data_IF_871293970716
#
_entry.id   IF_871293970716
#
_cell.length_a   1.000
_cell.length_b   1.000
_cell.length_c   1.000
_cell.angle_alpha   90.00
_cell.angle_beta   90.00
_cell.angle_gamma   90.00
#
_symmetry.space_group_name_H-M   'P 1'
#
loop_
_entity.id
_entity.type
_entity.pdbx_description
1 polymer ?
#
# COMPACT_ATOMS: atom_id res chain seq x y z
N UNK A 1 -3.72 -3.18 25.40
CA UNK A 1 -2.60 -2.73 24.72
C UNK A 1 -2.75 -1.24 24.47
N UNK A 2 -1.71 -0.90 25.00
CA UNK A 2 -1.34 0.59 24.35
C UNK A 2 -0.64 0.61 22.91
N UNK A 3 -1.19 1.50 22.59
CA UNK A 3 -0.22 1.30 20.65
C UNK A 3 1.09 1.96 21.01
N UNK A 4 2.13 1.45 20.29
CA UNK A 4 3.60 1.82 20.60
C UNK A 4 4.01 3.17 19.81
N UNK A 5 4.58 3.96 21.06
CA UNK A 5 5.04 5.00 20.25
C UNK A 5 5.92 5.02 18.66
N UNK A 6 5.41 6.07 17.80
CA UNK A 6 5.98 6.34 16.55
C UNK A 6 6.77 7.17 17.20
N UNK A 7 8.74 7.31 17.16
CA UNK A 7 9.20 8.15 17.37
C UNK A 7 9.24 8.84 16.34
N UNK A 8 9.84 10.22 16.44
CA UNK A 8 10.44 11.37 15.64
C UNK A 8 11.31 10.68 14.67
N UNK A 9 11.40 11.32 12.74
CA UNK A 9 12.14 11.20 12.25
C UNK A 9 13.97 11.60 12.94
N UNK A 10 14.83 11.22 11.91
CA UNK A 10 16.09 11.17 11.85
C UNK A 10 17.04 10.78 12.54
N UNK A 11 16.58 9.52 12.96
CA UNK A 11 17.41 8.15 13.47
C UNK A 11 17.26 7.21 12.40
N UNK A 12 18.16 6.14 12.46
CA UNK A 12 18.38 5.44 12.10
C UNK A 12 17.32 4.08 12.69
N UNK A 13 16.83 3.39 12.42
CA UNK A 13 16.08 2.18 13.27
C UNK A 13 17.38 1.52 13.61
N UNK A 14 17.00 0.83 14.62
CA UNK A 14 18.50 -0.12 14.90
C UNK A 14 17.83 -1.65 15.59
N UNK A 15 16.24 -1.74 15.83
CA UNK A 15 15.96 -2.78 16.24
C UNK A 15 14.66 -3.15 15.38
N UNK A 16 14.26 -4.76 15.15
CA UNK A 16 13.73 -5.00 14.76
C UNK A 16 12.18 -5.27 15.12
N UNK A 17 10.83 -3.91 13.97
CA UNK A 17 10.23 -3.45 14.60
C UNK A 17 9.85 -2.10 15.15
N UNK A 18 11.06 -1.58 15.57
CA UNK A 18 11.13 -0.08 15.04
C UNK A 18 10.30 0.62 14.63
N UNK A 19 9.83 1.07 14.79
CA UNK A 19 8.84 2.74 14.45
C UNK A 19 9.16 3.99 14.37
N UNK A 20 9.58 4.22 13.29
CA UNK A 20 9.59 5.98 13.17
C UNK A 20 9.25 6.81 11.86
N UNK A 21 8.93 8.02 12.51
CA UNK A 21 7.83 8.96 11.31
C UNK A 21 9.02 9.58 10.23
N UNK A 22 8.48 9.16 9.20
CA UNK A 22 9.74 9.84 7.88
C UNK A 22 8.75 10.72 6.89
N UNK A 23 9.22 11.91 6.78
CA UNK A 23 9.20 13.15 6.20
C UNK A 23 10.05 13.05 5.30
N UNK A 24 9.89 13.35 3.56
CA UNK A 24 10.23 14.09 2.89
C UNK A 24 10.68 15.76 2.73
N UNK A 25 11.62 15.82 2.55
CA UNK A 25 11.68 17.75 3.04
C UNK A 25 11.33 18.56 1.99
N UNK A 26 11.44 17.91 0.73
CA UNK A 26 10.98 18.07 -0.69
C UNK A 26 9.34 18.46 -0.81
N UNK A 27 8.71 17.24 -0.04
CA UNK A 27 7.55 17.11 0.05
C UNK A 27 6.83 18.28 1.35
N UNK A 28 7.36 17.79 1.90
CA UNK A 28 7.09 19.07 3.39
C UNK A 28 7.14 20.75 2.94
N UNK A 29 7.75 21.13 2.04
CA UNK A 29 7.55 22.74 1.78
C UNK A 29 7.16 22.66 0.38
N UNK A 30 5.87 21.69 0.10
CA UNK A 30 4.78 22.04 -1.04
C UNK A 30 3.52 22.27 -0.58
N UNK A 31 2.89 22.94 -1.00
CA UNK A 31 1.44 23.28 -0.18
C UNK A 31 0.44 21.96 -0.97
N UNK A 32 0.48 21.21 -1.25
CA UNK A 32 0.07 20.05 -1.99
C UNK A 32 0.33 18.72 -0.39
N UNK A 33 1.48 18.79 0.35
CA UNK A 33 1.51 18.34 1.36
C UNK A 33 0.53 18.00 2.59
N UNK A 34 0.15 17.25 2.73
CA UNK A 34 -0.67 16.73 3.91
C UNK A 34 -0.21 16.23 5.04
N UNK A 35 -0.16 17.01 6.03
CA UNK A 35 0.68 16.62 7.71
C UNK A 35 -0.36 16.28 8.26
N UNK A 36 -1.46 15.97 8.20
CA UNK A 36 -2.20 15.23 8.83
C UNK A 36 -3.06 13.42 8.29
N UNK A 37 -2.50 13.17 7.05
CA UNK A 37 -2.57 11.67 6.34
C UNK A 37 -1.29 11.39 7.06
N UNK A 38 -1.52 10.08 6.89
CA UNK A 38 -0.71 9.21 7.14
C UNK A 38 -0.74 7.39 6.86
N UNK A 39 0.56 7.16 5.54
CA UNK A 39 0.84 5.34 5.36
C UNK A 39 1.32 5.14 6.28
N UNK A 40 1.70 3.87 6.61
CA UNK A 40 2.65 2.92 6.93
C UNK A 40 3.08 1.78 5.32
N UNK A 41 4.53 1.92 6.28
CA UNK A 41 5.44 0.79 5.35
C UNK A 41 6.22 -0.03 6.27
N UNK A 42 6.48 -1.32 5.51
CA UNK A 42 6.77 -2.16 6.19
C UNK A 42 8.03 -2.83 5.02
N UNK A 43 9.03 -2.71 5.18
CA UNK A 43 10.48 -2.95 4.17
C UNK A 43 10.57 -4.74 4.20
N UNK A 44 11.33 -5.57 3.25
CA UNK A 44 11.36 -6.53 3.28
C UNK A 44 12.85 -7.41 3.73
N UNK A 45 13.13 -8.09 3.97
CA UNK A 45 14.22 -8.50 4.23
C UNK A 45 15.74 -7.96 3.33
N UNK A 46 16.98 -8.25 4.03
CA UNK A 46 18.19 -7.66 3.52
C UNK A 46 18.34 -6.07 3.12
N UNK A 47 17.44 -5.33 4.05
CA UNK A 47 16.94 -3.75 4.46
C UNK A 47 18.11 -3.37 5.44
N UNK A 48 19.30 -2.63 5.06
CA UNK A 48 20.06 -1.78 5.87
C UNK A 48 18.96 -0.68 6.74
N UNK A 49 19.40 -0.32 8.13
CA UNK A 49 18.47 0.85 8.30
C UNK A 49 18.59 1.95 7.57
N UNK A 50 19.44 2.31 6.50
CA UNK A 50 19.54 3.28 5.82
C UNK A 50 18.47 2.93 4.54
N UNK A 51 18.12 2.11 3.72
CA UNK A 51 17.65 1.24 2.94
C UNK A 51 16.18 1.50 3.42
N UNK A 52 15.85 1.06 4.24
CA UNK A 52 14.61 1.49 5.02
C UNK A 52 14.43 2.98 5.12
N UNK A 53 15.36 3.92 5.76
CA UNK A 53 15.22 5.44 5.92
C UNK A 53 14.59 5.92 4.28
N UNK A 54 15.78 5.60 3.40
CA UNK A 54 15.22 6.07 2.10
C UNK A 54 14.16 5.58 1.36
N UNK A 55 13.13 4.14 1.26
CA UNK A 55 11.82 3.55 0.91
C UNK A 55 11.50 4.85 1.45
N UNK A 56 11.46 5.10 3.28
CA UNK A 56 10.05 5.24 3.48
C UNK A 56 9.90 6.91 3.18
N UNK A 57 11.19 7.41 2.68
CA UNK A 57 11.54 9.21 2.53
C UNK A 57 10.93 8.91 1.58
N UNK A 58 11.50 8.56 0.32
CA UNK A 58 10.99 8.03 -0.75
C UNK A 58 9.23 7.99 -1.22
N UNK A 59 8.39 7.16 -0.48
CA UNK A 59 7.53 7.30 -0.20
C UNK A 59 6.48 8.24 0.14
N UNK A 60 7.49 9.03 1.13
CA UNK A 60 6.77 10.61 2.01
C UNK A 60 6.74 11.59 0.78
N UNK A 61 7.39 11.20 -0.21
CA UNK A 61 7.37 12.45 -1.67
C UNK A 61 6.35 11.75 -2.28
N UNK A 62 6.39 10.39 -2.69
CA UNK A 62 5.52 9.96 -3.82
C UNK A 62 3.98 9.98 -3.39
N UNK A 63 3.68 9.82 -1.81
CA UNK A 63 2.40 10.16 -1.41
C UNK A 63 2.29 11.16 -0.70
N UNK A 64 2.96 12.30 -1.05
CA UNK A 64 2.68 13.79 -0.22
C UNK A 64 2.18 13.80 1.36
N UNK A 65 2.99 12.50 2.34
CA UNK A 65 2.46 12.65 3.33
C UNK A 65 3.17 12.10 4.13
N UNK A 66 3.28 11.97 5.34
CA UNK A 66 4.09 11.23 6.56
C UNK A 66 3.88 10.22 6.66
N UNK A 67 5.44 9.45 6.51
CA UNK A 67 5.19 7.58 6.87
C UNK A 67 5.67 7.12 7.85
N UNK A 68 4.83 6.19 8.44
CA UNK A 68 5.20 5.55 9.38
C UNK A 68 5.75 4.61 9.17
N UNK A 69 6.94 4.50 9.23
CA UNK A 69 8.08 3.43 8.52
C UNK A 69 8.29 2.33 10.32
N UNK A 70 7.83 0.73 9.73
CA UNK A 70 8.34 -0.23 10.89
C UNK A 70 9.47 -0.91 9.99
N UNK A 71 10.27 -1.04 10.66
CA UNK A 71 11.30 -1.93 10.24
C UNK A 71 11.42 -3.04 10.61
N UNK A 72 11.63 -3.82 9.32
CA UNK A 72 11.99 -5.26 9.52
C UNK A 72 13.61 -5.43 9.50
N UNK A 73 14.28 -6.19 10.28
CA UNK A 73 15.74 -6.34 10.67
C UNK A 73 16.29 -7.42 9.92
N UNK A 74 15.42 -8.04 9.47
CA UNK A 74 15.58 -9.69 8.85
C UNK A 74 17.02 -9.92 8.01
N UNK A 75 17.96 -10.61 8.44
CA UNK A 75 18.99 -10.42 7.98
C UNK A 75 19.13 -11.46 6.56
N UNK A 76 18.29 -11.46 6.21
CA UNK A 76 17.92 -12.37 4.62
C UNK A 76 18.00 -13.43 4.28
N UNK A 77 18.37 -14.42 5.92
CA UNK A 77 18.54 -15.98 5.68
C UNK A 77 16.95 -16.44 5.21
N UNK A 78 17.04 -16.92 3.90
CA UNK A 78 15.68 -17.74 3.44
C UNK A 78 15.47 -18.60 4.97
N UNK A 79 16.26 -18.89 5.73
CA UNK A 79 15.64 -20.00 6.98
C UNK A 79 14.62 -18.80 7.59
N UNK A 80 14.59 -17.47 7.20
CA UNK A 80 14.09 -16.74 7.82
C UNK A 80 12.43 -16.06 7.30
N UNK A 81 12.92 -16.53 6.19
CA UNK A 81 11.53 -15.76 5.25
C UNK A 81 10.57 -17.73 5.62
N UNK A 82 11.35 -18.74 5.87
CA UNK A 82 10.94 -20.20 6.38
C UNK A 82 10.33 -19.90 7.68
N UNK A 83 10.71 -18.85 8.27
CA UNK A 83 10.31 -18.44 10.06
C UNK A 83 9.06 -17.92 9.93
N UNK A 84 9.22 -16.72 9.23
CA UNK A 84 7.94 -16.03 8.79
C UNK A 84 6.75 -17.01 8.48
N UNK A 85 7.17 -17.45 6.72
CA UNK A 85 6.31 -18.75 6.95
C UNK A 85 6.32 -19.99 7.53
N UNK A 86 7.68 -20.06 8.50
CA UNK A 86 7.11 -20.74 9.79
C UNK A 86 5.97 -20.52 10.78
N UNK A 87 6.10 -19.65 11.15
CA UNK A 87 5.55 -18.53 11.90
C UNK A 87 3.84 -18.75 12.04
N UNK A 88 3.53 -18.11 10.64
CA UNK A 88 2.32 -18.68 10.17
C UNK A 88 2.06 -20.95 9.69
N UNK A 89 3.36 -21.10 9.99
CA UNK A 89 3.05 -22.51 10.49
C UNK A 89 2.94 -22.93 11.50
N UNK A 90 3.43 -22.11 12.77
CA UNK A 90 3.01 -21.91 13.96
C UNK A 90 1.88 -22.25 14.32
N UNK A 91 1.19 -21.14 13.83
CA UNK A 91 0.07 -20.93 13.62
C UNK A 91 -0.86 -22.07 12.52
N UNK A 92 -0.27 -22.83 11.85
CA UNK A 92 -0.67 -24.08 11.28
C UNK A 92 -0.30 -25.78 11.75
N UNK A 93 -0.25 -25.58 12.90
CA UNK A 93 -1.14 -26.84 13.68
C UNK A 93 -2.20 -27.07 13.54
N UNK A 94 -2.83 -26.04 13.60
CA UNK A 94 -4.22 -25.60 13.11
C UNK A 94 -4.84 -25.58 11.75
N UNK A 95 -4.19 -25.49 10.93
CA UNK A 95 -4.39 -25.65 9.59
C UNK A 95 -4.78 -27.34 8.91
N UNK A 96 -4.13 -28.32 9.87
CA UNK A 96 -3.77 -29.69 9.11
C UNK A 96 -5.28 -30.97 9.72
N UNK A 97 -6.38 -30.17 9.43
CA UNK A 97 -7.36 -31.18 9.62
C UNK A 97 -8.88 -30.70 8.79
N UNK A 98 -8.90 -31.08 7.61
CA UNK A 98 -10.11 -31.16 7.06
C UNK A 98 -11.71 -30.10 7.62
N UNK A 99 -12.09 -29.15 6.73
CA UNK A 99 -13.02 -28.01 6.38
C UNK A 99 -13.40 -27.41 7.33
N UNK A 100 -12.17 -27.33 8.23
CA UNK A 100 -12.31 -26.38 9.08
C UNK A 100 -11.59 -24.82 8.72
N UNK A 101 -10.44 -25.31 7.17
CA UNK A 101 -10.00 -23.95 6.35
C UNK A 101 -10.10 -22.61 6.00
N UNK A 102 -11.46 -22.03 7.03
CA UNK A 102 -11.58 -20.04 6.63
C UNK A 102 -11.26 -19.85 7.74
N UNK A 103 -11.12 -18.17 7.31
CA UNK A 103 -10.95 -17.53 8.73
C UNK A 103 -11.77 -17.46 10.12
N UNK A 104 -12.94 -17.95 9.72
CA UNK A 104 -14.25 -17.98 10.51
C UNK A 104 -13.94 -19.01 11.73
N UNK A 105 -13.26 -20.20 10.88
CA UNK A 105 -12.37 -21.57 11.71
C UNK A 105 -11.40 -20.86 12.59
N UNK A 106 -10.55 -20.22 12.56
CA UNK A 106 -9.59 -19.04 12.97
C UNK A 106 -10.26 -18.36 13.91
N UNK A 107 -10.86 -17.93 13.30
CA UNK A 107 -11.69 -16.56 14.97
C UNK A 107 -12.10 -17.51 15.69
N UNK A 108 -13.01 -18.54 15.70
CA UNK A 108 -13.73 -19.50 16.47
C UNK A 108 -12.56 -19.98 17.72
N UNK A 109 -11.32 -20.97 16.75
CA UNK A 109 -10.25 -21.17 17.81
C UNK A 109 -9.61 -20.26 18.99
N UNK A 110 -9.34 -19.20 18.11
CA UNK A 110 -8.38 -18.35 18.72
C UNK A 110 -9.36 -17.29 20.36
N UNK A 111 -10.77 -17.47 19.71
CA UNK A 111 -11.51 -16.96 20.75
C UNK A 111 -12.32 -18.20 22.05
N UNK A 112 -11.90 -19.70 21.58
CA UNK A 112 -12.34 -20.43 22.41
C UNK A 112 -10.75 -20.62 23.29
N UNK A 113 -9.60 -20.51 22.93
CA UNK A 113 -8.34 -20.38 23.89
C UNK A 113 -8.18 -18.76 24.29
N UNK A 114 -8.95 -18.16 23.77
CA UNK A 114 -8.89 -16.80 24.87
C UNK A 114 -10.02 -16.61 25.62
N UNK A 115 -11.20 -17.61 25.88
CA UNK A 115 -12.19 -18.01 26.92
C UNK A 115 -11.52 -18.54 27.82
N UNK A 116 -10.80 -19.64 27.67
CA UNK A 116 -9.52 -20.52 28.30
C UNK A 116 -9.01 -19.40 28.96
N UNK A 117 -7.89 -18.88 28.38
CA UNK A 117 -6.94 -17.75 29.32
C UNK A 117 -7.94 -17.05 30.61
N UNK A 118 -8.97 -16.13 30.27
CA UNK A 118 -9.83 -15.35 31.06
C UNK A 118 -10.02 -16.33 32.28
N UNK A 119 -10.23 -17.69 32.12
CA UNK A 119 -10.58 -18.70 33.39
C UNK A 119 -9.76 -18.24 34.23
N UNK A 120 -7.59 -18.07 33.57
CA UNK A 120 -7.28 -17.92 34.50
C UNK A 120 -6.66 -16.94 34.94
N UNK A 121 -6.71 -15.97 33.92
CA UNK A 121 -6.23 -14.61 34.12
C UNK A 121 -7.73 -13.55 33.67
N UNK A 122 -9.15 -13.17 34.73
CA UNK A 122 -10.13 -12.78 34.19
C UNK A 122 -9.63 -11.39 33.74
N UNK A 123 -8.66 -10.72 34.14
CA UNK A 123 -8.17 -8.64 33.18
C UNK A 123 -7.94 -8.98 32.56
N UNK A 124 -7.30 -10.45 31.18
CA UNK A 124 -6.44 -10.13 30.09
C UNK A 124 -8.10 -9.96 28.87
N UNK A 125 -7.03 -8.96 28.51
CA UNK A 125 -7.63 -8.47 27.53
C UNK A 125 -7.45 -9.25 26.23
N UNK A 126 -8.74 -9.30 24.80
CA UNK A 126 -8.57 -10.32 23.64
C UNK A 126 -7.11 -9.12 23.11
N UNK A 127 -6.81 -8.17 22.92
CA UNK A 127 -5.65 -7.79 22.21
C UNK A 127 -4.44 -7.86 23.05
N UNK A 128 -4.24 -7.99 23.95
CA UNK A 128 -2.76 -8.37 24.74
C UNK A 128 -2.85 -9.92 24.88
N UNK A 129 -4.09 -10.58 24.66
CA UNK A 129 -3.80 -12.18 24.38
C UNK A 129 -3.11 -12.53 22.88
N UNK A 130 -3.55 -11.82 22.15
CA UNK A 130 -3.94 -11.72 20.23
C UNK A 130 -1.97 -11.44 20.03
N UNK A 131 -2.01 -10.43 21.04
CA UNK A 131 -0.59 -10.05 20.82
C UNK A 131 0.49 -11.57 21.36
N UNK A 132 0.52 -12.07 22.23
CA UNK A 132 1.18 -12.83 22.74
C UNK A 132 0.99 -14.20 21.78
N UNK A 133 0.36 -14.28 21.05
CA UNK A 133 0.43 -15.54 19.90
C UNK A 133 1.38 -14.64 18.79
N UNK A 134 1.56 -13.66 18.31
CA UNK A 134 2.37 -12.95 17.62
C UNK A 134 3.87 -12.26 18.10
N UNK A 135 4.00 -12.42 19.05
CA UNK A 135 5.31 -11.86 19.95
C UNK A 135 6.36 -12.38 19.34
N UNK A 136 6.39 -13.75 18.66
CA UNK A 136 7.98 -14.12 18.35
C UNK A 136 8.35 -13.08 16.94
N UNK A 137 6.98 -12.03 16.32
CA UNK A 137 7.78 -11.66 15.16
C UNK A 137 7.52 -9.81 15.94
N UNK A 138 8.91 -9.10 15.87
CA UNK A 138 8.99 -7.89 16.77
C UNK A 138 8.13 -7.12 15.47
N UNK A 139 8.48 -7.01 14.40
CA UNK A 139 8.22 -6.36 13.52
C UNK A 139 6.15 -6.54 12.96
N UNK A 140 5.75 -7.64 12.91
CA UNK A 140 4.39 -8.05 12.87
C UNK A 140 3.43 -7.32 14.50
N UNK A 141 3.73 -7.48 15.58
CA UNK A 141 3.65 -7.16 16.80
C UNK A 141 3.64 -5.56 16.50
N UNK A 142 4.23 -4.85 15.79
CA UNK A 142 4.76 -3.43 16.12
C UNK A 142 3.65 -2.97 14.74
N UNK A 143 3.34 -3.80 13.86
CA UNK A 143 2.29 -3.08 12.72
C UNK A 143 0.75 -3.65 13.44
N UNK A 144 0.79 -4.39 14.24
CA UNK A 144 -0.83 -4.83 15.04
C UNK A 144 -0.99 -3.76 16.09
N UNK A 145 0.16 -3.56 17.14
CA UNK A 145 -0.48 -3.01 18.16
C UNK A 145 -0.32 -0.60 17.46
N UNK A 146 0.12 -1.16 16.47
CA UNK A 146 -0.14 0.54 15.89
C UNK A 146 -1.77 0.35 15.33
N UNK A 147 -2.39 -0.61 15.12
CA UNK A 147 -3.70 -0.85 14.41
C UNK A 147 -4.78 -1.44 15.58
N UNK A 148 -4.25 -1.94 16.43
CA UNK A 148 -5.24 -2.23 17.30
C UNK A 148 -5.23 -2.15 19.20
N UNK A 149 -4.01 -0.98 19.00
CA UNK A 149 -3.52 -1.08 20.49
C UNK A 149 -4.57 0.73 20.80
N UNK A 150 -4.89 0.81 22.33
CA UNK A 150 -5.34 2.11 22.26
C UNK A 150 -4.37 3.17 21.91
N UNK A 151 -4.93 4.68 21.35
CA UNK A 151 -4.35 5.84 20.66
C UNK A 151 -3.46 5.08 19.36
N UNK A 152 -3.72 4.02 18.66
CA UNK A 152 -3.25 3.68 17.06
C UNK A 152 -3.69 4.50 16.75
N UNK A 153 -3.16 4.01 15.01
CA UNK A 153 -3.59 4.54 13.60
C UNK A 153 -4.93 3.85 13.21
N UNK A 154 -6.10 4.90 12.95
CA UNK A 154 -7.15 4.66 12.21
C UNK A 154 -7.06 3.36 11.30
N UNK A 155 -6.78 2.28 11.20
CA UNK A 155 -6.80 1.38 9.68
C UNK A 155 -7.49 1.76 8.19
N UNK A 156 -8.85 2.30 8.45
CA UNK A 156 -9.41 2.42 7.10
C UNK A 156 -8.96 4.05 6.85
N UNK A 157 -8.18 4.43 7.50
CA UNK A 157 -7.50 5.54 7.21
C UNK A 157 -5.88 5.94 7.19
N UNK A 158 -5.53 4.92 7.10
CA UNK A 158 -3.91 4.32 6.68
C UNK A 158 -3.59 3.12 5.88
N UNK A 159 -3.67 3.49 5.24
CA UNK A 159 -3.11 2.17 3.93
C UNK A 159 -1.42 1.73 3.90
N UNK A 160 -1.65 0.71 4.20
CA UNK A 160 -0.12 0.14 4.76
C UNK A 160 0.54 -0.39 2.85
N UNK A 161 1.79 0.17 2.74
CA UNK A 161 2.66 -0.23 1.89
C UNK A 161 3.76 -1.88 2.60
N UNK A 162 3.67 -2.76 1.43
CA UNK A 162 4.74 -3.48 2.29
C UNK A 162 5.28 -4.15 1.06
N UNK A 163 6.49 -4.77 1.46
CA UNK A 163 7.82 -5.09 0.61
C UNK A 163 8.11 -6.31 0.87
N UNK A 164 8.54 -7.51 -0.23
CA UNK A 164 8.62 -8.65 -0.17
C UNK A 164 8.52 -9.18 1.21
N UNK A 165 8.90 -9.35 2.10
CA UNK A 165 9.04 -10.39 3.60
C UNK A 165 7.99 -9.48 4.41
N UNK A 166 7.77 -8.20 4.44
CA UNK A 166 6.80 -7.29 4.83
C UNK A 166 5.88 -7.49 4.32
N UNK A 167 5.00 -7.72 2.97
CA UNK A 167 4.04 -8.51 2.82
C UNK A 167 3.78 -9.82 4.47
N UNK A 168 4.50 -10.43 4.59
CA UNK A 168 3.78 -11.62 5.62
C UNK A 168 3.96 -11.15 6.55
N UNK A 169 4.65 -10.35 7.28
CA UNK A 169 4.75 -9.02 8.25
C UNK A 169 3.26 -8.67 9.00
N UNK A 170 3.25 -8.05 7.20
CA UNK A 170 1.70 -7.14 7.49
C UNK A 170 0.78 -8.08 7.44
N UNK A 171 0.17 -9.32 6.33
CA UNK A 171 -0.55 -10.26 6.56
C UNK A 171 -0.39 -11.05 7.96
N UNK A 172 0.07 -10.97 8.65
CA UNK A 172 0.04 -11.70 10.30
C UNK A 172 -0.32 -10.58 11.00
N UNK A 173 0.17 -9.38 10.95
CA UNK A 173 -0.39 -8.11 11.55
C UNK A 173 -1.71 -8.04 11.74
N UNK A 174 -2.29 -7.71 10.32
CA UNK A 174 -4.09 -7.87 9.97
C UNK A 174 -4.53 -8.91 10.48
N UNK A 175 -4.14 -10.06 10.49
CA UNK A 175 -5.03 -11.27 10.70
C UNK A 175 -5.15 -11.41 11.89
N UNK A 176 -3.79 -10.94 12.94
CA UNK A 176 -4.44 -10.52 14.56
C UNK A 176 -5.23 -9.50 14.76
N UNK A 177 -5.22 -8.36 13.89
CA UNK A 177 -5.94 -7.29 14.35
C UNK A 177 -7.82 -7.66 14.20
N UNK A 178 -7.42 -8.65 13.24
CA UNK A 178 -9.20 -9.09 12.91
C UNK A 178 -9.61 -9.75 13.79
N UNK A 179 -8.74 -11.22 14.41
CA UNK A 179 -8.65 -11.65 15.60
C UNK A 179 -9.08 -11.17 16.83
N UNK A 180 -8.48 -10.16 16.89
CA UNK A 180 -8.84 -9.00 18.27
C UNK A 180 -9.49 -7.86 18.28
N UNK A 181 -10.19 -7.61 16.97
CA UNK A 181 -10.96 -6.10 17.06
C UNK A 181 -12.17 -6.93 16.48
N UNK A 182 -12.17 -7.57 15.38
CA UNK A 182 -13.08 -8.39 14.52
C UNK A 182 -12.88 -8.09 13.17
N UNK A 183 -13.65 -8.73 11.89
CA UNK A 183 -12.91 -8.38 10.85
C UNK A 183 -13.60 -7.24 10.21
N UNK A 184 -14.50 -6.49 11.24
CA UNK A 184 -14.79 -5.01 10.15
C UNK A 184 -13.92 -4.03 10.65
N UNK A 185 -12.75 -4.42 11.78
CA UNK A 185 -11.89 -3.47 12.05
C UNK A 185 -10.91 -3.35 10.75
N UNK A 186 -10.71 -4.18 9.77
CA UNK A 186 -10.20 -4.06 8.82
C UNK A 186 -10.75 -3.91 7.19
N UNK A 187 -12.00 -4.20 7.50
CA UNK A 187 -12.96 -3.88 6.31
C UNK A 187 -13.03 -3.21 5.72
N UNK A 188 -12.00 -3.02 4.16
CA UNK A 188 -12.06 -1.72 3.29
C UNK A 188 -10.74 -1.28 3.45
N UNK A 189 -9.85 -1.72 4.23
CA UNK A 189 -8.35 -1.02 4.43
C UNK A 189 -7.30 -1.40 3.02
N UNK A 190 -6.80 -0.59 2.78
CA UNK A 190 -5.88 -0.53 1.66
C UNK A 190 -4.58 -1.00 2.49
N UNK A 191 -4.45 -1.95 1.17
CA UNK A 191 -3.04 -2.67 1.11
C UNK A 191 -2.05 -2.77 0.30
N UNK A 192 -1.31 -2.34 -0.33
CA UNK A 192 -0.30 -1.97 -1.39
C UNK A 192 0.87 -2.97 -1.04
N UNK A 193 0.78 -3.84 -1.91
CA UNK A 193 1.78 -5.16 -1.40
C UNK A 193 2.83 -5.06 -2.86
N UNK A 194 4.29 -5.17 -2.65
CA UNK A 194 4.85 -5.12 -3.64
C UNK A 194 6.29 -6.35 -3.45
N UNK A 195 6.00 -7.23 -4.50
CA UNK A 195 6.98 -8.63 -4.66
C UNK A 195 6.81 -9.40 -3.59
N UNK A 196 5.10 -9.53 -3.44
CA UNK A 196 5.11 -10.63 -1.84
C UNK A 196 5.23 -12.16 -2.45
N UNK A 197 5.34 -12.74 -1.24
CA UNK A 197 5.82 -14.11 -1.40
C UNK A 197 4.32 -14.40 -0.50
N UNK A 198 3.61 -13.81 0.10
CA UNK A 198 2.48 -13.93 1.00
C UNK A 198 1.22 -14.25 -0.20
N UNK A 199 1.07 -15.92 0.48
CA UNK A 199 0.04 -16.82 -0.01
C UNK A 199 -1.55 -16.06 0.42
N UNK A 200 -1.34 -15.65 1.72
CA UNK A 200 -3.13 -15.77 2.32
C UNK A 200 -2.64 -14.77 3.06
N UNK A 201 -4.29 -13.44 2.80
CA UNK A 201 -4.62 -12.51 3.84
C UNK A 201 -6.09 -12.83 4.57
N UNK A 202 -6.15 -11.91 5.60
CA UNK A 202 -6.98 -11.88 6.29
C UNK A 202 -8.25 -11.45 5.35
N UNK A 203 -9.90 -11.95 5.26
CA UNK A 203 -10.37 -11.27 4.06
C UNK A 203 -11.10 -10.28 4.60
N UNK A 204 -11.58 -9.14 3.85
CA UNK A 204 -12.29 -7.87 3.92
C UNK A 204 -11.15 -6.65 3.12
N UNK A 205 -9.94 -6.77 3.24
CA UNK A 205 -8.78 -5.85 2.87
C UNK A 205 -9.56 -5.74 1.37
N UNK A 206 -8.90 -4.41 0.86
CA UNK A 206 -8.42 -3.95 -0.63
C UNK A 206 -7.31 -3.80 -0.77
N UNK A 207 -6.71 -5.16 -1.31
CA UNK A 207 -5.79 -5.27 -1.78
C UNK A 207 -5.11 -5.19 -3.07
N UNK A 208 -3.88 -4.51 -3.12
CA UNK A 208 -3.13 -4.30 -4.66
C UNK A 208 -1.99 -4.73 -4.59
N UNK A 209 -1.92 -5.91 -5.40
CA UNK A 209 -0.63 -6.73 -5.82
C UNK A 209 0.52 -5.87 -7.04
N UNK A 210 1.46 -4.96 -6.43
CA UNK A 210 2.54 -4.99 -7.48
C UNK A 210 3.60 -5.57 -7.70
N UNK A 211 4.09 -6.44 -8.34
CA UNK A 211 4.75 -7.37 -8.94
C UNK A 211 5.45 -7.05 -10.37
N UNK A 212 6.84 -7.32 -10.19
CA UNK A 212 7.63 -7.56 -11.41
C UNK A 212 7.68 -8.77 -12.43
N UNK A 213 7.07 -9.34 -13.49
CA UNK A 213 6.83 -10.05 -14.89
C UNK A 213 8.10 -11.14 -14.00
N UNK A 214 9.25 -10.74 -14.05
CA UNK A 214 10.42 -11.47 -13.98
C UNK A 214 11.11 -11.34 -12.38
N UNK A 215 9.71 -11.60 -11.18
CA UNK A 215 9.91 -11.20 -9.89
C UNK A 215 10.09 -12.91 -9.52
N UNK A 216 11.20 -13.54 -9.09
CA UNK A 216 10.62 -15.06 -8.34
C UNK A 216 10.45 -15.23 -7.23
N UNK A 217 10.12 -13.91 -6.41
CA UNK A 217 9.61 -13.66 -5.28
C UNK A 217 8.21 -13.74 -5.15
N UNK A 218 7.67 -13.53 -6.36
CA UNK A 218 6.36 -13.21 -6.74
C UNK A 218 5.67 -14.53 -7.37
N UNK A 219 6.55 -15.29 -8.02
CA UNK A 219 6.09 -16.95 -8.21
C UNK A 219 5.67 -17.55 -6.88
N UNK A 220 6.08 -17.24 -5.71
CA UNK A 220 6.00 -17.86 -4.70
C UNK A 220 4.72 -17.13 -3.91
N UNK A 221 4.50 -16.26 -4.31
CA UNK A 221 2.53 -15.84 -4.56
C UNK A 221 1.80 -16.79 -5.44
N UNK A 222 1.56 -18.03 -5.37
CA UNK A 222 0.62 -18.66 -6.38
C UNK A 222 -0.47 -18.13 -6.73
N UNK A 223 -1.69 -16.97 -6.05
CA UNK A 223 -2.56 -16.54 -5.82
C UNK A 223 -2.72 -16.25 -7.50
N UNK A 224 -3.75 -16.72 -8.07
CA UNK A 224 -4.42 -15.89 -9.40
C UNK A 224 -5.30 -15.01 -9.07
N UNK A 225 -4.57 -13.76 -8.52
CA UNK A 225 -5.60 -12.62 -7.71
C UNK A 225 -5.54 -11.61 -9.29
N UNK A 226 -6.94 -11.36 -9.92
CA UNK A 226 -7.35 -10.38 -10.65
C UNK A 226 -7.21 -8.83 -10.35
N UNK A 227 -6.26 -8.37 -9.55
CA UNK A 227 -5.99 -7.65 -8.65
C UNK A 227 -4.31 -6.92 -8.51
N UNK A 228 -4.13 -8.30 -9.30
CA UNK A 228 -2.70 -8.00 -9.52
C UNK A 228 -2.16 -7.24 -10.99
N UNK A 229 -1.33 -5.74 -10.31
CA UNK A 229 -0.67 -5.07 -11.62
C UNK A 229 1.08 -5.92 -11.67
N UNK A 230 0.94 -5.90 -12.90
CA UNK A 230 2.18 -6.15 -13.74
C UNK A 230 2.96 -5.29 -14.58
N UNK A 231 4.47 -5.46 -14.09
CA UNK A 231 4.93 -4.31 -15.31
C UNK A 231 5.78 -5.57 -15.90
N UNK A 232 6.46 -5.68 -16.75
CA UNK A 232 6.70 -6.76 -17.92
C UNK A 232 8.50 -5.71 -17.88
N UNK A 233 9.37 -6.92 -18.05
CA UNK A 233 10.78 -6.86 -18.42
C UNK A 233 11.44 -6.17 -17.48
N UNK A 234 11.17 -5.88 -16.33
CA UNK A 234 11.81 -5.42 -15.35
C UNK A 234 12.79 -6.51 -14.45
N UNK A 235 14.01 -6.87 -14.14
CA UNK A 235 14.70 -7.81 -13.35
C UNK A 235 15.05 -7.19 -12.17
N UNK A 236 14.53 -7.37 -10.97
CA UNK A 236 14.59 -6.55 -9.83
C UNK A 236 13.98 -6.68 -9.14
N UNK A 237 14.30 -6.57 -7.29
CA UNK A 237 13.62 -6.82 -6.45
C UNK A 237 13.24 -5.75 -5.15
N UNK A 238 14.03 -4.70 -5.03
CA UNK A 238 14.22 -3.49 -4.44
C UNK A 238 12.87 -2.56 -4.35
N UNK A 239 12.43 -2.19 -3.45
CA UNK A 239 11.23 -1.17 -3.19
C UNK A 239 11.26 -0.07 -3.66
N UNK A 240 12.30 0.45 -4.15
CA UNK A 240 12.57 1.80 -5.07
C UNK A 240 12.67 1.91 -6.42
N UNK A 241 12.94 0.45 -6.89
CA UNK A 241 12.91 0.06 -8.18
C UNK A 241 11.08 0.22 -8.40
N UNK A 242 10.12 -0.59 -7.77
CA UNK A 242 8.93 -0.42 -7.57
C UNK A 242 8.36 0.58 -7.78
N UNK A 243 8.69 2.10 -6.60
CA UNK A 243 8.65 2.76 -6.83
C UNK A 243 8.76 4.11 -8.01
N UNK A 244 10.32 3.62 -8.78
CA UNK A 244 10.57 4.28 -9.86
C UNK A 244 9.39 4.02 -11.08
N UNK A 245 8.53 2.73 -11.05
CA UNK A 245 7.95 2.46 -12.27
C UNK A 245 6.27 2.85 -11.29
N UNK A 246 6.20 3.08 -10.59
CA UNK A 246 4.55 3.26 -10.17
C UNK A 246 4.03 3.93 -10.94
N UNK A 247 3.74 5.07 -11.48
CA UNK A 247 3.51 5.53 -12.94
C UNK A 247 2.67 4.48 -13.51
N UNK A 248 3.63 3.23 -14.00
CA UNK A 248 3.40 2.04 -14.91
C UNK A 248 2.62 1.60 -14.24
N UNK A 249 3.03 0.75 -12.72
CA UNK A 249 1.71 -0.10 -12.27
C UNK A 249 0.58 0.70 -11.80
N UNK A 250 0.36 2.24 -11.28
CA UNK A 250 -0.89 2.87 -11.32
C UNK A 250 -1.83 2.32 -12.68
N UNK A 251 -1.50 2.99 -14.08
CA UNK A 251 -1.53 2.63 -15.34
C UNK A 251 -2.34 1.04 -15.21
N UNK A 252 -1.75 0.14 -15.08
CA UNK A 252 -1.61 -1.11 -15.22
C UNK A 252 -2.80 -2.00 -14.39
N UNK A 253 -2.68 -1.17 -13.32
CA UNK A 253 -3.91 -1.12 -12.32
C UNK A 253 -5.11 -1.52 -12.67
N UNK A 254 -5.66 -0.54 -13.73
CA UNK A 254 -6.69 -0.30 -14.22
C UNK A 254 -6.70 -0.17 -16.06
N UNK A 255 -6.14 -1.50 -16.29
CA UNK A 255 -5.87 -2.03 -17.61
C UNK A 255 -6.79 -3.49 -17.22
N UNK A 256 -7.65 -3.83 -18.26
CA UNK A 256 -7.65 -5.35 -18.91
C UNK A 256 -6.99 -5.48 -20.03
N UNK A 257 -6.18 -6.43 -19.51
CA UNK A 257 -5.74 -7.21 -20.77
C UNK A 257 -3.74 -7.68 -20.23
N UNK A 258 -3.77 -8.69 -21.01
CA UNK A 258 -2.33 -9.72 -20.63
C UNK A 258 -0.92 -9.28 -21.52
N UNK A 259 0.19 -9.25 -20.97
CA UNK A 259 1.36 -9.17 -21.43
C UNK A 259 1.56 -8.14 -22.79
N UNK A 260 1.19 -6.57 -22.22
CA UNK A 260 1.65 -5.68 -22.98
C UNK A 260 0.62 -5.04 -23.63
N UNK A 261 -0.50 -5.72 -24.14
CA UNK A 261 -1.90 -5.31 -25.12
C UNK A 261 -2.88 -4.81 -23.92
N UNK A 262 -3.13 -3.36 -24.07
CA UNK A 262 -4.50 -3.25 -23.34
C UNK A 262 -5.72 -3.79 -23.96
N UNK A 263 -6.55 -4.19 -23.88
CA UNK A 263 -7.57 -4.81 -24.82
C UNK A 263 -8.87 -3.88 -23.95
N UNK A 264 -8.81 -2.67 -23.48
CA UNK A 264 -9.27 -1.82 -22.47
C UNK A 264 -9.27 -1.33 -21.29
N UNK A 265 -9.25 0.03 -20.90
CA UNK A 265 -9.20 0.65 -19.66
C UNK A 265 -10.02 1.24 -18.63
N UNK A 266 -9.96 1.18 -17.06
CA UNK A 266 -11.51 1.63 -16.69
C UNK A 266 -10.70 3.26 -16.35
N UNK A 267 -11.01 4.06 -17.54
CA UNK A 267 -10.50 5.34 -17.54
C UNK A 267 -11.45 6.49 -16.39
N UNK A 268 -12.50 6.31 -15.95
CA UNK A 268 -13.17 6.72 -14.83
C UNK A 268 -12.50 6.62 -13.11
N UNK A 269 -12.42 4.96 -13.15
CA UNK A 269 -11.70 4.35 -12.38
C UNK A 269 -10.58 5.32 -11.89
N UNK A 270 -9.32 5.46 -13.13
CA UNK A 270 -8.20 5.83 -12.58
C UNK A 270 -8.36 7.06 -12.63
N UNK A 271 -9.44 8.02 -13.33
CA UNK A 271 -9.31 9.17 -13.15
C UNK A 271 -9.64 9.87 -11.73
N UNK A 272 -10.73 8.65 -11.05
CA UNK A 272 -11.29 8.70 -9.63
C UNK A 272 -9.79 8.51 -8.50
N UNK A 273 -9.13 7.48 -8.74
CA UNK A 273 -8.12 7.58 -8.24
C UNK A 273 -7.05 8.41 -8.49
N UNK A 274 -6.29 9.15 -9.53
CA UNK A 274 -5.87 10.60 -9.84
C UNK A 274 -6.45 11.56 -8.79
N UNK A 275 -7.71 11.67 -8.64
CA UNK A 275 -8.19 12.67 -8.02
C UNK A 275 -7.85 12.20 -6.54
N UNK A 276 -7.92 11.24 -5.99
CA UNK A 276 -7.85 11.10 -4.81
C UNK A 276 -6.05 10.98 -4.05
N UNK A 277 -5.04 11.50 -5.73
CA UNK A 277 -3.77 11.70 -5.09
C UNK A 277 -3.93 13.54 -4.48
N UNK A 278 -4.91 14.24 -5.01
CA UNK A 278 -4.65 15.66 -4.28
C UNK A 278 -4.14 16.00 -5.33
N UNK A 279 -3.18 17.66 -5.76
CA UNK A 279 -2.50 18.22 -6.11
C UNK A 279 -1.03 17.75 -6.07
N UNK A 280 -0.91 17.02 -6.27
CA UNK A 280 0.21 15.98 -6.08
C UNK A 280 0.96 16.21 -7.77
N UNK A 281 1.81 17.21 -8.35
CA UNK A 281 2.62 16.95 -10.06
C UNK A 281 3.49 16.01 -9.86
N UNK A 282 4.49 15.55 -8.61
CA UNK A 282 5.57 14.76 -8.32
C UNK A 282 4.66 13.53 -9.03
N UNK A 283 3.58 12.85 -8.58
CA UNK A 283 3.07 11.70 -8.67
C UNK A 283 2.21 11.65 -10.24
N UNK A 284 1.33 12.44 -10.07
CA UNK A 284 0.44 13.32 -11.40
C UNK A 284 0.96 13.00 -13.00
N UNK A 285 2.09 13.99 -12.70
CA UNK A 285 2.55 14.21 -13.75
C UNK A 285 3.45 12.86 -14.80
N UNK A 286 4.19 12.00 -14.02
CA UNK A 286 4.80 10.71 -14.65
C UNK A 286 3.64 9.76 -15.33
N UNK A 287 1.84 9.79 -14.50
CA UNK A 287 1.19 8.68 -14.29
C UNK A 287 0.42 9.28 -15.91
N UNK A 288 0.55 10.55 -15.86
CA UNK A 288 0.40 11.39 -17.43
C UNK A 288 0.61 11.13 -18.62
N UNK A 289 1.59 11.52 -18.21
CA UNK A 289 3.01 11.42 -19.30
C UNK A 289 3.11 9.46 -19.80
N UNK A 290 2.96 8.70 -18.66
CA UNK A 290 2.74 7.29 -19.31
C UNK A 290 1.66 7.14 -20.29
N UNK A 291 0.53 7.58 -19.99
CA UNK A 291 -0.72 7.25 -20.29
C UNK A 291 -0.40 8.22 -22.12
N UNK A 292 -0.03 9.33 -22.33
CA UNK A 292 1.05 9.94 -23.90
C UNK A 292 1.40 9.11 -24.16
N UNK A 293 2.73 8.41 -23.44
CA UNK A 293 3.40 7.58 -24.34
C UNK A 293 3.45 6.04 -24.61
N UNK A 294 2.26 5.06 -24.41
CA UNK A 294 2.35 4.05 -24.20
C UNK A 294 0.26 3.72 -24.48
N UNK A 295 -0.31 4.91 -24.16
CA UNK A 295 -1.93 4.67 -23.89
C UNK A 295 -2.84 5.67 -24.71
N UNK A 296 -2.13 6.21 -26.05
CA UNK A 296 -2.33 7.27 -26.66
C UNK A 296 -4.25 7.44 -26.76
N UNK A 297 -4.76 6.11 -27.59
CA UNK A 297 -5.82 6.10 -27.35
C UNK A 297 -6.60 6.26 -26.10
N UNK A 298 -6.37 6.51 -24.97
CA UNK A 298 -7.01 6.42 -23.80
C UNK A 298 -6.60 7.82 -22.75
N UNK A 299 -5.87 8.21 -23.37
CA UNK A 299 -4.90 9.24 -22.79
C UNK A 299 -5.71 10.67 -22.35
N UNK A 300 -6.64 10.78 -23.54
CA UNK A 300 -7.32 11.75 -23.76
C UNK A 300 -8.75 11.78 -22.92
N UNK A 301 -9.34 10.49 -23.02
CA UNK A 301 -10.29 10.16 -22.28
C UNK A 301 -10.25 10.15 -20.11
N UNK A 302 -8.75 9.62 -20.25
CA UNK A 302 -8.47 9.91 -18.88
C UNK A 302 -8.47 11.08 -18.11
N UNK A 303 -7.66 12.30 -19.41
CA UNK A 303 -7.47 13.29 -19.23
C UNK A 303 -9.07 13.84 -18.50
N UNK A 304 -9.48 13.68 -19.52
CA UNK A 304 -11.10 14.58 -19.79
C UNK A 304 -11.66 13.80 -18.08
N UNK A 305 -11.74 12.82 -17.68
CA UNK A 305 -12.42 12.49 -16.49
C UNK A 305 -11.49 13.08 -15.73
N UNK A 306 -10.46 13.18 -15.79
CA UNK A 306 -9.96 13.68 -14.46
C UNK A 306 -10.31 15.10 -14.47
N UNK A 307 -10.55 15.76 -15.66
CA UNK A 307 -10.65 17.11 -15.44
C UNK A 307 -12.44 17.62 -14.69
N UNK A 308 -13.14 16.80 -15.39
CA UNK A 308 -14.49 16.55 -14.57
C UNK A 308 -14.68 16.00 -13.29
N UNK A 309 -14.06 15.38 -12.99
CA UNK A 309 -13.51 15.39 -11.22
C UNK A 309 -13.27 15.61 -10.68
N UNK A 310 -12.00 16.38 -11.23
CA UNK A 310 -10.81 16.87 -10.11
C UNK A 310 -11.92 18.24 -9.85
N UNK A 311 -11.82 18.72 -8.08
CA UNK A 311 -12.39 20.10 -7.87
C UNK A 311 -11.84 21.11 -8.44
N UNK A 312 -12.14 22.47 -8.38
CA UNK A 312 -11.52 23.63 -9.11
C UNK A 312 -10.21 23.99 -8.30
N UNK A 313 -10.33 23.89 -6.91
CA UNK A 313 -9.32 24.55 -6.05
C UNK A 313 -8.10 23.25 -6.15
N UNK A 314 -8.35 21.99 -6.55
CA UNK A 314 -7.17 21.34 -6.77
C UNK A 314 -6.69 21.54 -7.99
N UNK A 315 -7.65 21.43 -9.44
CA UNK A 315 -6.21 21.85 -10.16
C UNK A 315 -5.83 23.66 -10.33
N UNK A 316 -6.50 24.66 -9.22
CA UNK A 316 -5.83 25.97 -9.15
C UNK A 316 -4.49 25.36 -8.14
N UNK A 317 -4.25 24.47 -7.43
CA UNK A 317 -3.44 24.11 -6.66
C UNK A 317 -2.53 23.16 -7.45
N UNK A 318 -2.80 22.41 -8.39
CA UNK A 318 -1.62 21.57 -9.29
C UNK A 318 -0.84 22.90 -10.57
N UNK A 319 -1.54 23.57 -10.86
CA UNK A 319 -1.24 24.90 -11.68
C UNK A 319 -0.48 25.62 -10.74
N UNK A 320 -0.53 26.35 -9.70
CA UNK A 320 0.16 26.80 -8.65
C UNK A 320 1.78 26.29 -8.41
N UNK A 321 2.10 24.97 -8.41
CA UNK A 321 3.00 23.82 -7.58
C UNK A 321 3.41 23.56 -9.19
N UNK A 322 2.94 23.35 -10.23
CA UNK A 322 3.38 23.10 -11.70
C UNK A 322 2.16 22.91 -12.73
N UNK A 323 2.14 24.44 -13.35
CA UNK A 323 2.08 24.70 -14.52
C UNK A 323 2.21 23.73 -16.00
N UNK A 324 3.21 22.94 -15.97
CA UNK A 324 3.73 21.79 -16.64
C UNK A 324 2.57 20.80 -16.79
N UNK A 325 1.78 19.97 -15.93
CA UNK A 325 0.47 19.49 -15.60
C UNK A 325 -0.54 19.95 -16.34
N UNK A 326 -0.40 21.11 -16.23
CA UNK A 326 -2.05 21.73 -16.67
C UNK A 326 -1.75 21.59 -18.04
N UNK A 327 -0.64 22.25 -18.82
CA UNK A 327 0.07 21.93 -20.41
C UNK A 327 0.24 20.64 -20.96
N UNK A 328 0.40 19.85 -19.97
CA UNK A 328 0.12 18.14 -19.99
C UNK A 328 -1.26 18.06 -20.47
N UNK A 329 -2.42 18.28 -19.87
CA UNK A 329 -3.78 17.69 -19.37
C UNK A 329 -4.58 18.62 -21.05
N UNK A 330 -4.09 19.80 -21.42
CA UNK A 330 -4.52 20.56 -22.14
C UNK A 330 -4.12 19.59 -23.61
N UNK A 331 -2.48 19.51 -23.58
CA UNK A 331 -1.99 18.74 -25.13
C UNK A 331 -2.84 17.19 -24.91
N UNK A 332 -3.05 16.39 -24.01
CA UNK A 332 -3.67 15.28 -24.18
C UNK A 332 -4.92 15.63 -24.40
N UNK A 333 -5.84 16.47 -23.73
CA UNK A 333 -7.21 16.72 -24.25
C UNK A 333 -7.02 17.73 -25.83
N UNK A 334 -6.10 17.74 -26.75
CA UNK A 334 -6.10 18.12 -28.10
C UNK A 334 -5.54 16.65 -28.96
N UNK A 335 -4.99 15.70 -28.36
CA UNK A 335 -4.83 14.96 -29.21
C UNK A 335 -5.82 14.46 -29.79
N UNK A 336 -5.55 13.91 -31.61
CA UNK A 336 -6.80 13.37 -32.29
C UNK A 336 -7.98 14.68 -32.44
N UNK A 337 -9.00 14.01 -32.54
CA UNK A 337 -10.42 14.92 -32.62
C UNK A 337 -10.60 15.04 -31.27
N UNK A 338 -10.71 16.59 -31.40
CA UNK A 338 -11.32 17.69 -29.99
C UNK A 338 -13.35 17.70 -29.96
N UNK A 339 -13.78 16.74 -29.34
CA UNK A 339 -15.02 17.17 -28.95
C UNK A 339 -15.60 18.09 -27.79
N UNK A 340 -16.86 18.56 -28.35
CA UNK A 340 -17.25 19.59 -27.27
C UNK A 340 -17.17 19.46 -25.85
N UNK A 341 -16.85 18.64 -25.07
CA UNK A 341 -16.80 18.18 -23.56
C UNK A 341 -15.33 18.10 -23.81
N UNK A 342 -14.12 18.31 -24.25
CA UNK A 342 -12.80 18.34 -24.15
C UNK A 342 -12.43 19.68 -24.65
N UNK A 343 -13.22 20.22 -25.36
CA UNK A 343 -13.29 21.85 -25.07
C UNK A 343 -13.75 22.97 -24.21
N UNK A 344 -14.50 22.51 -23.05
CA UNK A 344 -15.18 22.35 -21.98
C UNK A 344 -13.88 22.26 -20.83
N UNK A 345 -13.25 20.66 -21.03
CA UNK A 345 -12.09 21.03 -20.23
C UNK A 345 -11.25 21.84 -20.47
N UNK A 346 -10.63 22.17 -21.16
CA UNK A 346 -9.54 23.05 -21.96
C UNK A 346 -9.85 24.33 -21.55
N UNK A 347 -10.97 25.06 -21.71
CA UNK A 347 -11.37 26.25 -21.34
C UNK A 347 -11.50 26.41 -19.99
N UNK A 348 -11.92 25.30 -19.18
CA UNK A 348 -11.52 25.24 -17.81
C UNK A 348 -10.19 25.22 -17.05
N UNK A 349 -9.67 24.29 -17.73
CA UNK A 349 -7.62 24.51 -17.62
C UNK A 349 -7.12 26.02 -17.89
N UNK A 350 -7.50 25.96 -19.49
CA UNK A 350 -7.03 27.77 -19.45
C UNK A 350 -7.46 29.13 -18.66
N UNK A 351 -8.34 28.75 -18.09
CA UNK A 351 -8.62 30.06 -16.96
C UNK A 351 -8.58 29.63 -15.97
N UNK A 352 -7.99 28.59 -15.38
CA UNK A 352 -7.46 28.76 -14.07
C UNK A 352 -6.35 29.64 -13.39
#
# INVERSE_FOLDING_TARGET
MQAPSIRPGGHLPSTDGDINLYINAEAQAQPWFQANRRVIFVNGMDNTPQDHVESATALSLLQGCPVVGVFNKSDGKWADLGQCVADKVRMMPVQAGGDRNSFEGWAMATEALYQLARRAAPMVQKTDFVASMIDGNAAALAVYGLLAGAGGLNPLRTPVYCHSQGNLITSNALTAVALALGPASIAGMEVNSFGSPCRFWPPGIRRTNNAFTFDPITWLDLSADMSSSKVGFVAGHGFKLYMQKDAEFVVNRFRFGAFGTTMDMDEEGLAKFLVSLGPNPQRLRPIFERLRDMHQTDSDDVALAYVQAAPKPVLQALKRADPGVIKLLIDLLKSGWTADDEKRAIAVLEGL
#
